data_IF_609777360417
#
_entry.id   IF_609777360417
#
_cell.length_a   1.000
_cell.length_b   1.000
_cell.length_c   1.000
_cell.angle_alpha   90.00
_cell.angle_beta   90.00
_cell.angle_gamma   90.00
#
_symmetry.space_group_name_H-M   'P 1'
#
loop_
_entity.id
_entity.type
_entity.pdbx_description
1 polymer ?
#
# COMPACT_ATOMS: atom_id res chain seq x y z
N UNK A 1 -1.29 -0.36 -3.49
CA UNK A 1 -1.41 -1.49 -2.97
C UNK A 1 -2.50 -2.85 -3.37
N UNK A 2 -2.25 -3.70 -3.35
CA UNK A 2 -3.89 -4.30 -3.52
C UNK A 2 -3.48 -5.75 -3.47
N UNK A 3 -4.69 -6.84 -3.33
CA UNK A 3 -4.51 -7.88 -3.44
C UNK A 3 -5.07 -8.56 -4.71
N UNK A 4 -4.92 -10.37 -4.76
CA UNK A 4 -5.46 -11.07 -5.67
C UNK A 4 -6.50 -12.06 -5.14
N UNK A 5 -7.02 -12.87 -5.64
CA UNK A 5 -7.74 -14.17 -5.55
C UNK A 5 -6.61 -15.33 -5.16
N UNK A 6 -5.26 -15.10 -5.25
CA UNK A 6 -4.78 -16.48 -4.92
C UNK A 6 -4.24 -15.91 -3.75
N UNK A 7 -4.03 -15.13 -3.01
CA UNK A 7 -3.88 -14.58 -1.40
C UNK A 7 -2.41 -13.83 -1.44
N UNK A 8 -1.88 -13.02 -2.85
CA UNK A 8 -0.59 -12.15 -3.34
C UNK A 8 -1.26 -11.09 -2.73
N UNK A 9 -0.78 -10.44 -2.19
CA UNK A 9 -0.34 -8.46 -1.48
C UNK A 9 0.63 -8.07 -2.13
N UNK A 10 0.39 -6.82 -2.97
CA UNK A 10 1.52 -5.95 -2.81
C UNK A 10 1.78 -4.38 -3.14
N UNK A 11 2.62 -4.02 -1.74
CA UNK A 11 2.33 -2.63 -1.63
C UNK A 11 3.45 -1.92 -2.86
N UNK A 12 3.75 -0.87 -2.86
CA UNK A 12 5.39 0.17 -3.20
C UNK A 12 5.05 1.62 -2.57
N UNK A 13 6.59 1.97 -2.88
CA UNK A 13 6.80 4.02 -2.59
C UNK A 13 7.83 3.81 -3.14
N UNK A 14 7.99 5.05 -3.26
CA UNK A 14 8.94 5.92 -3.73
C UNK A 14 9.71 5.94 -3.17
N UNK A 15 11.36 6.03 -3.75
CA UNK A 15 12.42 5.79 -3.25
C UNK A 15 13.07 6.52 -4.19
N UNK A 16 14.38 7.19 -3.84
CA UNK A 16 15.28 7.85 -4.76
C UNK A 16 16.64 7.30 -4.39
N UNK A 17 17.89 7.54 -4.99
CA UNK A 17 19.14 7.06 -4.57
C UNK A 17 19.95 7.75 -5.65
N UNK A 18 21.28 6.96 -5.80
CA UNK A 18 22.62 8.14 -6.70
C UNK A 18 22.21 7.42 -8.31
N UNK A 19 21.18 6.55 -8.64
CA UNK A 19 20.56 6.20 -10.12
C UNK A 19 19.53 7.24 -10.42
N UNK A 20 19.93 8.40 -11.51
CA UNK A 20 19.00 8.79 -11.81
C UNK A 20 17.53 8.82 -12.19
N UNK A 21 16.48 9.09 -12.05
CA UNK A 21 15.03 9.13 -12.20
C UNK A 21 15.14 9.48 -13.72
N UNK A 22 14.24 8.58 -14.64
CA UNK A 22 13.87 8.88 -15.59
C UNK A 22 12.29 9.78 -15.46
N UNK A 23 12.28 10.82 -16.47
CA UNK A 23 11.09 11.19 -16.31
C UNK A 23 10.31 10.67 -17.72
N UNK A 24 10.95 10.28 -18.83
CA UNK A 24 10.41 9.75 -19.79
C UNK A 24 9.18 8.57 -19.60
N UNK A 25 7.92 8.43 -20.22
CA UNK A 25 7.12 7.42 -20.04
C UNK A 25 7.70 6.61 -20.36
N UNK A 26 7.29 5.70 -19.15
CA UNK A 26 7.92 3.79 -18.92
C UNK A 26 6.81 3.65 -17.73
N UNK A 27 6.99 2.78 -17.32
CA UNK A 27 6.19 2.02 -16.34
C UNK A 27 6.04 2.38 -15.14
N UNK A 28 4.87 2.46 -14.65
CA UNK A 28 4.96 3.18 -12.75
C UNK A 28 4.71 2.27 -12.03
N UNK A 29 5.66 2.08 -10.72
CA UNK A 29 5.39 1.53 -10.00
C UNK A 29 3.83 0.87 -9.35
N UNK A 30 3.11 1.63 -9.70
CA UNK A 30 1.59 1.10 -9.89
C UNK A 30 1.26 0.89 -10.87
N UNK A 31 1.80 0.93 -11.91
CA UNK A 31 1.12 -0.31 -13.11
C UNK A 31 2.40 -1.20 -12.87
N UNK A 32 3.31 -1.34 -12.13
CA UNK A 32 3.95 -2.89 -11.84
C UNK A 32 3.35 -3.72 -10.91
N UNK A 33 2.59 -2.79 -9.76
CA UNK A 33 1.71 -3.39 -8.96
C UNK A 33 0.52 -4.30 -9.94
N UNK A 34 -0.33 -3.09 -10.04
CA UNK A 34 -1.18 -3.89 -11.24
C UNK A 34 -1.23 -5.01 -12.13
N UNK A 35 -0.03 -5.01 -12.52
CA UNK A 35 0.10 -6.24 -13.50
C UNK A 35 0.83 -7.27 -12.60
N UNK A 36 1.62 -6.82 -11.43
CA UNK A 36 2.39 -8.18 -10.54
C UNK A 36 1.17 -8.97 -10.28
N UNK A 37 -0.09 -8.51 -9.52
CA UNK A 37 -1.08 -9.01 -9.14
C UNK A 37 -2.09 -9.76 -10.17
N UNK A 38 -2.18 -9.20 -11.22
CA UNK A 38 -2.92 -9.37 -12.47
C UNK A 38 -2.19 -11.05 -13.13
N UNK A 39 -1.34 -11.38 -12.84
CA UNK A 39 -0.47 -12.44 -13.52
C UNK A 39 0.20 -13.34 -12.75
N UNK A 40 0.15 -12.94 -11.26
CA UNK A 40 0.72 -14.12 -10.54
C UNK A 40 -0.22 -14.64 -9.34
N UNK A 41 0.21 -15.84 -8.78
CA UNK A 41 -1.00 -16.49 -7.81
C UNK A 41 0.55 -17.11 -6.95
N UNK A 42 1.80 -16.34 -6.88
CA UNK A 42 2.77 -16.07 -5.19
C UNK A 42 3.16 -14.97 -5.89
N UNK A 43 3.73 -15.33 -4.40
CA UNK A 43 4.69 -13.77 -4.26
C UNK A 43 6.12 -13.69 -4.66
N UNK A 44 6.57 -14.92 -5.12
CA UNK A 44 7.84 -15.17 -5.82
C UNK A 44 7.35 -14.88 -7.17
N UNK A 45 6.42 -15.49 -7.95
CA UNK A 45 5.93 -15.55 -9.60
C UNK A 45 5.62 -13.61 -9.36
N UNK A 46 5.11 -12.96 -8.66
CA UNK A 46 4.73 -11.70 -8.76
C UNK A 46 6.34 -10.74 -9.07
N UNK A 47 7.23 -11.23 -7.67
CA UNK A 47 8.86 -10.05 -8.36
C UNK A 47 9.41 -11.03 -9.09
N UNK A 48 9.14 -11.79 -10.30
CA UNK A 48 9.58 -12.75 -11.41
C UNK A 48 8.91 -11.08 -12.76
N UNK A 49 7.67 -11.39 -12.43
CA UNK A 49 6.81 -10.14 -13.26
C UNK A 49 6.80 -8.82 -13.19
N UNK A 50 7.38 -8.50 -12.24
CA UNK A 50 7.95 -7.02 -11.96
C UNK A 50 9.40 -7.21 -12.66
N UNK A 51 10.51 -7.94 -12.13
CA UNK A 51 11.48 -8.12 -12.76
C UNK A 51 11.78 -7.95 -13.84
N UNK A 52 10.56 -9.05 -14.65
CA UNK A 52 10.54 -9.32 -16.44
C UNK A 52 10.24 -7.40 -16.91
N UNK A 53 9.07 -7.01 -16.71
CA UNK A 53 8.68 -5.87 -17.12
C UNK A 53 9.61 -4.83 -16.73
N UNK A 54 10.17 -4.49 -15.77
CA UNK A 54 10.94 -3.62 -15.30
C UNK A 54 12.18 -3.53 -16.70
N UNK A 55 12.66 -4.77 -16.99
CA UNK A 55 14.19 -5.82 -17.74
C UNK A 55 13.47 -4.80 -18.93
N UNK A 56 11.94 -5.34 -19.83
CA UNK A 56 11.26 -4.96 -20.75
C UNK A 56 10.64 -3.46 -20.86
N UNK A 57 10.77 -2.88 -20.03
CA UNK A 57 10.11 -1.66 -20.44
C UNK A 57 10.74 -0.47 -19.57
N UNK A 58 11.51 -0.63 -19.02
CA UNK A 58 11.91 0.23 -18.25
C UNK A 58 11.09 0.60 -16.65
N UNK A 59 11.45 1.64 -15.67
CA UNK A 59 10.21 2.40 -14.93
C UNK A 59 10.41 4.29 -15.22
N UNK A 60 9.61 4.67 -14.72
CA UNK A 60 9.70 6.41 -14.88
C UNK A 60 8.81 7.02 -15.40
N UNK A 61 9.00 8.45 -15.86
CA UNK A 61 7.52 9.27 -15.80
C UNK A 61 6.70 9.69 -14.53
N UNK A 62 5.85 10.67 -15.14
CA UNK A 62 5.72 11.83 -13.87
C UNK A 62 4.27 10.78 -13.04
N UNK A 63 4.65 10.49 -11.63
CA UNK A 63 3.77 9.77 -10.93
C UNK A 63 2.85 10.92 -10.57
N UNK A 64 2.76 12.46 -10.92
CA UNK A 64 1.80 13.28 -10.50
C UNK A 64 0.52 13.37 -10.96
N UNK A 65 -0.65 13.75 -10.51
CA UNK A 65 -1.52 14.55 -11.70
C UNK A 65 -1.59 16.06 -11.08
N UNK A 66 -0.68 16.57 -12.47
CA UNK A 66 -0.27 18.10 -11.78
C UNK A 66 0.65 18.31 -13.02
N UNK A 67 1.06 19.92 -12.12
CA UNK A 67 2.39 20.43 -13.25
C UNK A 67 3.66 20.13 -12.80
N UNK A 68 3.97 19.85 -11.15
CA UNK A 68 5.00 19.34 -10.39
C UNK A 68 5.44 18.04 -11.23
N UNK A 69 6.10 17.47 -12.03
CA UNK A 69 6.92 16.53 -12.46
C UNK A 69 7.45 15.82 -10.51
N UNK A 70 7.18 14.37 -10.76
CA UNK A 70 7.08 13.69 -9.55
C UNK A 70 7.19 12.19 -9.82
N UNK A 71 8.84 12.24 -10.08
CA UNK A 71 9.14 10.90 -10.76
C UNK A 71 10.39 10.26 -9.50
N UNK A 72 10.21 8.48 -9.77
CA UNK A 72 10.84 8.09 -8.24
C UNK A 72 11.22 6.28 -8.99
N UNK A 73 11.92 5.89 -8.24
CA UNK A 73 11.68 4.40 -7.86
C UNK A 73 11.08 3.84 -7.21
N UNK A 74 11.18 2.63 -7.48
CA UNK A 74 10.38 1.93 -6.48
C UNK A 74 10.77 0.99 -5.27
N UNK A 75 10.53 0.77 -4.28
CA UNK A 75 10.12 -0.08 -3.81
C UNK A 75 9.22 -1.24 -3.31
N UNK A 76 8.87 -2.36 -3.00
CA UNK A 76 7.87 -3.05 -3.24
C UNK A 76 7.84 -4.21 -1.96
N UNK A 77 6.93 -4.51 -1.27
CA UNK A 77 6.33 -5.50 -0.55
C UNK A 77 5.41 -6.22 -0.99
N UNK A 78 5.82 -7.86 -1.62
CA UNK A 78 5.24 -8.77 -1.93
C UNK A 78 5.12 -9.69 -0.91
N UNK A 79 3.76 -9.99 -0.56
CA UNK A 79 4.07 -10.83 0.11
C UNK A 79 2.39 -12.43 -0.44
N UNK A 80 2.81 -13.58 0.36
CA UNK A 80 1.58 -14.50 -0.15
C UNK A 80 1.15 -15.41 1.61
N UNK A 81 0.96 -16.17 1.46
CA UNK A 81 0.48 -17.33 2.51
C UNK A 81 2.13 -17.99 2.86
N UNK A 82 2.79 -17.73 2.19
CA UNK A 82 4.19 -18.68 2.62
C UNK A 82 5.39 -17.97 2.85
N UNK A 83 5.31 -16.71 2.37
CA UNK A 83 6.63 -16.02 1.47
C UNK A 83 6.20 -14.88 1.70
N UNK A 84 7.44 -13.76 2.12
CA UNK A 84 6.81 -12.21 1.72
C UNK A 84 8.57 -11.72 0.89
N UNK A 85 8.74 -11.19 0.06
CA UNK A 85 9.84 -10.43 -0.30
C UNK A 85 9.79 -8.80 -0.37
N UNK A 86 11.00 -8.12 -0.20
CA UNK A 86 11.57 -6.67 0.12
C UNK A 86 12.21 -7.01 -2.08
N UNK A 87 11.19 -5.75 -2.75
CA UNK A 87 12.09 -5.57 -4.14
C UNK A 87 12.74 -3.92 -4.50
N UNK A 88 13.43 -3.86 -4.31
CA UNK A 88 13.96 -2.41 -4.38
C UNK A 88 14.77 -2.26 -5.67
N UNK A 89 14.53 -1.34 -5.97
CA UNK A 89 14.79 -1.15 -7.78
C UNK A 89 15.65 0.27 -7.79
N UNK A 90 16.63 0.08 -9.54
CA UNK A 90 17.29 1.74 -8.92
C UNK A 90 17.77 2.19 -10.21
N UNK A 91 16.74 2.22 -11.57
CA UNK A 91 16.70 2.13 -12.39
C UNK A 91 15.90 1.06 -13.21
N UNK A 92 16.95 0.31 -13.88
CA UNK A 92 16.76 -1.11 -14.34
C UNK A 92 17.24 -2.48 -13.22
N UNK A 93 18.32 -1.92 -12.33
CA UNK A 93 18.85 -3.00 -11.27
C UNK A 93 17.48 -2.68 -10.27
N UNK A 94 18.30 -3.68 -9.68
CA UNK A 94 17.05 -4.45 -8.26
C UNK A 94 17.57 -5.18 -7.54
N UNK A 95 17.79 -5.15 -6.52
CA UNK A 95 18.16 -6.43 -5.32
C UNK A 95 16.75 -6.85 -4.76
N UNK A 96 16.54 -8.28 -4.25
CA UNK A 96 15.41 -8.32 -3.49
C UNK A 96 15.96 -8.88 -2.18
N UNK A 97 15.26 -9.34 -1.40
CA UNK A 97 15.25 -10.06 0.24
C UNK A 97 13.90 -10.85 0.60
N UNK A 98 14.51 -11.68 0.81
CA UNK A 98 13.19 -12.99 1.15
C UNK A 98 12.71 -12.65 2.55
N UNK A 99 11.78 -12.65 2.93
CA UNK A 99 11.26 -12.67 4.46
C UNK A 99 10.32 -13.54 4.77
N UNK A 100 11.23 -15.30 5.37
CA UNK A 100 10.46 -16.33 5.92
C UNK A 100 9.95 -15.71 7.44
N UNK A 101 10.72 -15.46 8.20
CA UNK A 101 9.97 -14.78 9.79
C UNK A 101 10.09 -13.54 10.08
N UNK A 102 9.76 -13.19 11.35
CA UNK A 102 9.90 -12.21 11.94
C UNK A 102 9.03 -10.74 11.41
N UNK A 103 9.35 -9.61 11.30
CA UNK A 103 8.96 -8.31 11.19
C UNK A 103 10.08 -7.55 9.93
N UNK A 104 9.12 -7.08 8.81
CA UNK A 104 10.08 -5.89 7.81
C UNK A 104 8.96 -5.10 7.42
N UNK A 105 9.39 -4.32 7.16
CA UNK A 105 8.67 -2.93 6.77
C UNK A 105 9.67 -2.17 5.96
N UNK A 106 8.93 -1.20 4.94
CA UNK A 106 9.39 -0.34 3.59
C UNK A 106 9.44 0.86 4.24
N UNK A 107 10.40 1.83 4.20
CA UNK A 107 9.63 3.22 3.97
C UNK A 107 10.15 3.95 2.41
N UNK A 108 10.02 5.54 2.44
CA UNK A 108 10.61 6.12 1.28
C UNK A 108 12.23 6.01 1.49
N UNK A 109 12.97 4.76 1.40
CA UNK A 109 14.40 4.84 1.26
C UNK A 109 14.68 3.73 0.84
N UNK A 110 15.94 3.13 0.29
CA UNK A 110 16.41 2.16 0.53
C UNK A 110 16.72 1.42 1.72
N UNK A 111 16.24 -0.13 1.80
CA UNK A 111 16.75 -0.79 3.07
C UNK A 111 17.09 -2.30 2.92
N UNK A 112 17.44 -2.60 1.67
CA UNK A 112 18.17 -4.01 1.56
C UNK A 112 19.62 -3.81 1.62
N UNK A 113 20.34 -4.10 2.85
CA UNK A 113 21.50 -3.83 3.21
C UNK A 113 22.66 -5.71 2.40
N UNK A 114 23.06 -5.92 2.94
CA UNK A 114 24.49 -7.03 2.21
C UNK A 114 23.54 -8.68 2.25
N UNK A 115 22.24 -8.56 3.01
CA UNK A 115 21.58 -9.65 2.76
C UNK A 115 20.45 -9.88 1.41
N UNK A 116 20.64 -9.82 0.34
CA UNK A 116 20.41 -10.14 -0.64
C UNK A 116 20.25 -12.01 -1.51
N UNK A 117 19.04 -12.00 -1.80
CA UNK A 117 18.57 -13.30 -2.19
C UNK A 117 18.37 -13.82 -3.61
N UNK A 118 18.10 -12.01 -4.26
CA UNK A 118 18.44 -12.21 -5.54
C UNK A 118 18.50 -10.65 -6.09
N UNK A 119 19.20 -10.67 -7.30
CA UNK A 119 19.77 -9.28 -7.91
C UNK A 119 20.20 -9.22 -9.24
N UNK A 120 19.59 -8.32 -9.94
CA UNK A 120 20.14 -7.60 -11.11
C UNK A 120 21.45 -8.71 -11.45
N UNK A 121 21.34 -9.38 -12.48
CA UNK A 121 23.36 -10.13 -12.83
C UNK A 121 24.03 -8.98 -12.97
N UNK A 122 24.12 -7.64 -13.53
CA UNK A 122 25.28 -6.60 -13.61
C UNK A 122 24.97 -5.44 -12.24
N UNK A 123 23.88 -5.62 -11.02
CA UNK A 123 23.67 -4.56 -10.41
C UNK A 123 25.53 -4.36 -9.48
N UNK A 124 26.45 -5.73 -9.10
CA UNK A 124 27.50 -4.73 -8.81
C UNK A 124 28.42 -4.63 -9.21
N UNK A 125 28.49 -5.41 -10.79
CA UNK A 125 29.21 -4.90 -11.90
C UNK A 125 29.01 -2.92 -12.38
N UNK A 126 27.75 -2.91 -12.21
CA UNK A 126 27.63 -1.37 -12.57
C UNK A 126 27.74 -0.61 -11.50
N UNK A 127 27.68 -1.02 -10.40
CA UNK A 127 28.42 -0.12 -8.95
C UNK A 127 29.58 0.23 -9.02
N UNK A 128 30.31 -0.86 -9.90
CA UNK A 128 32.04 -0.90 -9.28
C UNK A 128 32.28 0.38 -10.62
N UNK A 129 31.80 0.07 -12.20
CA UNK A 129 32.00 1.00 -12.91
C UNK A 129 31.74 2.61 -12.51
N UNK A 130 30.44 2.72 -11.72
CA UNK A 130 30.38 3.97 -11.40
C UNK A 130 31.13 5.05 -9.96
N UNK A 131 31.88 3.96 -10.15
CA UNK A 131 32.91 4.05 -8.37
C UNK A 131 31.96 3.87 -7.14
N UNK A 132 31.09 3.55 -7.05
CA UNK A 132 29.61 3.47 -5.79
C UNK A 132 30.07 2.62 -4.80
N UNK A 133 30.85 0.81 -5.32
CA UNK A 133 31.19 0.01 -4.74
C UNK A 133 32.88 0.16 -5.20
N UNK A 134 33.27 -0.69 -4.13
CA UNK A 134 35.19 -0.63 -4.20
C UNK A 134 35.42 -2.31 -5.06
N UNK A 135 34.31 -2.80 -4.45
CA UNK A 135 34.52 -4.65 -5.09
C UNK A 135 35.19 -5.14 -4.05
N UNK A 136 35.63 -4.37 -2.80
CA UNK A 136 36.83 -5.07 -1.47
C UNK A 136 35.46 -5.48 -0.39
N UNK A 137 34.88 -4.32 -0.28
CA UNK A 137 33.91 -4.68 1.24
C UNK A 137 33.02 -5.27 0.42
N UNK A 138 32.37 -5.90 1.39
CA UNK A 138 30.92 -6.75 1.20
C UNK A 138 29.56 -6.01 0.92
N UNK A 139 28.89 -5.84 -0.31
CA UNK A 139 28.20 -5.51 -0.81
C UNK A 139 27.29 -5.29 -0.15
N UNK A 140 26.65 -4.31 0.28
CA UNK A 140 25.45 -3.44 0.86
C UNK A 140 24.55 -2.56 0.03
N UNK A 141 23.32 -3.32 -0.66
CA UNK A 141 22.53 -2.65 -1.23
C UNK A 141 22.13 -0.96 -1.06
N UNK A 142 21.55 -0.61 -0.19
CA UNK A 142 21.06 0.18 0.48
C UNK A 142 21.89 1.50 0.43
N UNK A 143 23.24 0.87 1.40
CA UNK A 143 24.82 1.78 1.40
C UNK A 143 25.34 2.41 0.04
N UNK A 144 25.02 1.61 -0.90
CA UNK A 144 25.95 1.85 -2.53
C UNK A 144 25.04 2.47 -3.14
N UNK A 145 23.30 2.64 -3.19
CA UNK A 145 22.38 2.92 -3.86
C UNK A 145 21.72 4.33 -3.47
N UNK A 146 21.88 4.44 -2.13
CA UNK A 146 21.29 5.77 -1.78
C UNK A 146 22.09 6.56 -1.84
N UNK A 147 21.77 8.33 -1.79
CA UNK A 147 22.34 9.17 -2.00
C UNK A 147 23.52 9.36 -0.96
N UNK A 148 24.68 10.11 -0.94
CA UNK A 148 25.51 10.81 -0.46
C UNK A 148 25.30 11.48 1.14
N UNK A 149 24.37 12.72 0.47
CA UNK A 149 24.10 13.14 1.47
C UNK A 149 22.92 13.03 2.04
N UNK A 150 22.52 12.94 3.01
CA UNK A 150 21.12 12.81 3.86
C UNK A 150 20.08 13.76 4.14
N UNK A 151 20.45 15.21 3.49
CA UNK A 151 19.69 16.04 4.11
C UNK A 151 18.34 16.26 3.28
N UNK A 152 18.47 15.25 2.28
CA UNK A 152 17.04 14.77 1.35
C UNK A 152 16.17 13.86 1.88
N UNK A 153 17.15 13.04 2.70
CA UNK A 153 16.38 11.79 4.02
C UNK A 153 15.86 12.18 5.32
N UNK A 154 16.02 13.71 5.45
CA UNK A 154 15.20 14.61 6.79
C UNK A 154 14.08 14.29 7.08
N UNK A 155 12.96 13.36 6.33
CA UNK A 155 11.48 13.03 6.31
C UNK A 155 11.63 11.76 6.39
N UNK A 156 12.68 10.64 6.17
CA UNK A 156 12.52 8.97 5.89
C UNK A 156 12.67 8.48 6.87
N UNK A 157 13.92 8.60 7.65
CA UNK A 157 14.31 7.68 8.96
C UNK A 157 12.92 7.50 9.99
N UNK A 158 12.68 8.41 10.02
CA UNK A 158 11.21 8.73 11.10
C UNK A 158 10.68 7.57 10.97
N UNK A 159 9.80 7.19 9.99
CA UNK A 159 9.17 6.44 9.82
C UNK A 159 9.07 4.96 9.68
N UNK A 160 10.63 4.99 8.69
CA UNK A 160 10.75 3.38 8.79
C UNK A 160 10.98 3.01 10.13
N UNK A 161 12.13 3.92 10.78
CA UNK A 161 13.17 3.78 12.40
C UNK A 161 11.47 3.09 13.45
N UNK A 162 10.45 4.22 12.90
CA UNK A 162 9.63 4.06 14.09
C UNK A 162 8.01 3.15 13.55
N UNK A 163 8.11 2.66 12.20
CA UNK A 163 7.04 1.31 11.94
C UNK A 163 8.21 -0.05 12.37
N UNK A 164 9.64 0.17 12.41
CA UNK A 164 10.47 -0.98 12.87
C UNK A 164 10.51 -1.10 14.26
N UNK A 165 10.43 -0.20 14.91
CA UNK A 165 10.18 -0.08 16.65
C UNK A 165 8.93 -0.38 16.85
N UNK A 166 7.67 0.04 16.54
CA UNK A 166 6.43 -0.15 16.39
C UNK A 166 5.87 -2.09 16.37
N UNK A 167 6.58 -2.38 15.10
CA UNK A 167 6.40 -3.90 14.72
C UNK A 167 7.39 -4.92 16.00
N UNK A 168 8.13 -4.47 16.10
CA UNK A 168 9.33 -5.06 17.24
C UNK A 168 8.65 -5.17 18.40
N UNK A 169 8.02 -3.91 18.92
CA UNK A 169 7.06 -3.93 20.26
C UNK A 169 6.28 -5.38 20.54
N UNK A 170 5.61 -5.73 19.45
CA UNK A 170 4.37 -6.49 19.05
C UNK A 170 5.34 -8.01 18.50
N UNK A 171 6.00 -8.16 18.40
CA UNK A 171 6.95 -9.26 17.90
C UNK A 171 6.67 -10.17 18.32
N UNK A 172 5.86 -11.08 17.78
CA UNK A 172 5.64 -12.71 17.93
C UNK A 172 4.11 -12.96 18.04
N UNK A 173 2.78 -11.57 18.74
CA UNK A 173 1.76 -11.26 18.60
C UNK A 173 1.24 -10.53 18.10
N UNK A 174 1.69 -10.28 16.54
CA UNK A 174 1.18 -9.55 16.19
C UNK A 174 -0.31 -9.48 15.27
N UNK A 175 -1.40 -9.27 15.85
CA UNK A 175 -2.92 -9.31 14.91
C UNK A 175 -3.55 -8.10 13.98
N UNK A 176 -4.14 -8.49 13.39
CA UNK A 176 -4.54 -7.86 12.61
C UNK A 176 -5.20 -6.22 12.89
N UNK A 177 -5.99 -6.50 14.09
CA UNK A 177 -6.15 -4.84 14.74
C UNK A 177 -4.76 -4.38 15.49
N UNK A 178 -3.66 -5.19 15.73
CA UNK A 178 -2.32 -5.00 15.65
C UNK A 178 -1.94 -3.76 14.86
N UNK A 179 -1.51 -4.25 13.62
CA UNK A 179 -1.33 -3.37 12.19
C UNK A 179 -2.40 -2.50 12.27
N UNK A 180 -3.73 -2.37 12.18
CA UNK A 180 -4.33 -1.12 12.17
C UNK A 180 -4.26 -0.37 12.96
N UNK A 181 -4.09 -0.55 14.24
CA UNK A 181 -3.46 0.61 15.39
C UNK A 181 -1.86 0.83 14.95
N UNK A 182 -1.12 0.66 14.28
CA UNK A 182 -0.32 1.16 13.35
C UNK A 182 -0.15 1.71 12.74
N UNK A 183 -0.93 1.46 11.87
CA UNK A 183 -1.20 2.15 10.72
C UNK A 183 -2.03 3.17 11.31
N UNK A 184 -3.08 3.51 12.41
CA UNK A 184 -3.88 4.87 13.33
C UNK A 184 -2.61 5.81 13.61
N UNK A 185 -1.57 5.60 13.89
CA UNK A 185 -0.78 6.10 14.57
C UNK A 185 0.19 7.09 14.22
N UNK A 186 -0.49 8.23 14.21
CA UNK A 186 -0.15 9.91 14.01
C UNK A 186 1.50 9.85 14.18
N UNK A 187 1.26 10.08 16.09
CA UNK A 187 2.84 10.06 16.75
C UNK A 187 4.03 9.97 16.02
N UNK A 188 3.91 8.89 15.56
CA UNK A 188 4.99 7.94 14.61
C UNK A 188 5.21 8.47 13.06
N UNK A 189 4.16 9.56 12.80
CA UNK A 189 3.77 9.92 11.10
C UNK A 189 3.68 8.27 10.14
N UNK A 190 3.61 7.53 10.96
CA UNK A 190 2.84 6.12 9.87
C UNK A 190 1.28 6.55 9.47
N UNK A 191 0.68 7.51 10.09
CA UNK A 191 -0.57 7.84 9.71
C UNK A 191 0.03 9.06 9.62
N UNK A 192 0.38 9.82 8.29
CA UNK A 192 0.86 10.92 7.97
C UNK A 192 -0.47 11.94 7.82
N UNK A 193 -0.08 12.96 8.18
CA UNK A 193 -1.08 14.26 7.97
C UNK A 193 -0.24 15.31 7.74
N UNK A 194 -1.25 16.95 6.63
CA UNK A 194 -0.56 17.64 6.94
C UNK A 194 -0.67 18.21 4.91
N UNK A 195 0.40 18.30 4.13
CA UNK A 195 1.12 18.24 2.75
C UNK A 195 0.60 17.09 2.12
N UNK A 196 0.74 15.62 2.76
CA UNK A 196 0.82 14.83 2.19
C UNK A 196 -0.07 13.83 3.19
N UNK A 197 -1.77 13.45 3.22
CA UNK A 197 -2.42 13.03 4.11
C UNK A 197 -2.68 10.95 3.39
N UNK A 198 -2.27 10.48 4.48
CA UNK A 198 -2.43 9.07 4.41
C UNK A 198 -4.28 8.84 3.60
N UNK A 199 -4.07 8.38 2.14
CA UNK A 199 -5.21 8.39 1.62
C UNK A 199 -5.86 7.21 1.51
N UNK A 200 -5.39 5.94 1.78
CA UNK A 200 -6.26 4.92 2.35
C UNK A 200 -5.48 3.53 3.36
N UNK A 201 -5.67 2.81 3.58
CA UNK A 201 -4.86 1.74 4.74
C UNK A 201 -5.00 0.73 4.14
N UNK A 202 -4.32 -0.49 4.32
CA UNK A 202 -4.87 -1.89 4.15
C UNK A 202 -4.19 -2.77 4.83
N UNK A 203 -5.06 -3.50 5.63
CA UNK A 203 -4.27 -5.09 6.16
C UNK A 203 -4.55 -5.98 5.59
N UNK A 204 -3.58 -7.05 5.47
CA UNK A 204 -4.35 -8.58 4.71
C UNK A 204 -3.56 -9.73 6.06
N UNK A 205 -4.71 -10.45 6.07
CA UNK A 205 -4.41 -11.83 6.85
C UNK A 205 -4.53 -12.91 5.95
N UNK A 206 -2.88 -13.71 5.87
CA UNK A 206 -2.83 -14.81 4.49
C UNK A 206 -2.83 -16.13 5.72
N UNK A 207 -3.21 -16.76 5.69
CA UNK A 207 -3.73 -17.94 6.64
C UNK A 207 -2.98 -19.08 6.14
N UNK A 208 -1.55 -19.39 6.62
CA UNK A 208 -0.90 -20.56 5.78
C UNK A 208 -2.01 -21.99 5.86
N UNK A 209 -2.80 -22.02 6.36
CA UNK A 209 -4.46 -23.29 6.50
C UNK A 209 -4.87 -22.94 5.08
N UNK A 210 -4.40 -23.32 3.94
CA UNK A 210 -5.34 -23.19 2.64
C UNK A 210 -6.77 -23.24 2.65
N UNK A 211 -6.94 -24.05 3.36
CA UNK A 211 -8.87 -24.32 4.06
C UNK A 211 -10.07 -22.84 4.75
N UNK A 212 -8.72 -21.78 5.16
CA UNK A 212 -9.27 -20.63 5.37
C UNK A 212 -8.90 -19.47 4.11
N UNK A 213 -10.09 -18.52 3.95
CA UNK A 213 -9.72 -17.28 3.03
C UNK A 213 -8.37 -16.84 3.44
N UNK A 214 -8.16 -15.94 2.48
CA UNK A 214 -7.40 -14.62 2.78
C UNK A 214 -8.07 -13.33 3.05
N UNK A 215 -8.06 -12.99 3.82
CA UNK A 215 -8.65 -11.72 4.27
C UNK A 215 -8.28 -10.46 4.30
N UNK A 216 -8.80 -9.21 3.26
CA UNK A 216 -8.18 -8.00 3.18
C UNK A 216 -9.01 -6.57 3.69
N UNK A 217 -8.49 -6.26 4.44
CA UNK A 217 -9.31 -5.02 4.85
C UNK A 217 -8.83 -3.49 4.26
N UNK A 218 -9.68 -2.90 3.76
CA UNK A 218 -9.41 -1.53 2.82
C UNK A 218 -9.93 -0.51 3.73
N UNK A 219 -9.17 0.50 4.16
CA UNK A 219 -10.08 1.51 4.48
C UNK A 219 -10.99 2.60 3.62
N UNK A 220 -10.28 2.53 2.24
CA UNK A 220 -11.07 3.38 0.82
C UNK A 220 -11.35 4.93 1.67
N UNK A 221 -10.46 4.93 2.39
CA UNK A 221 -11.02 6.78 2.46
C UNK A 221 -9.46 6.57 3.29
N UNK A 222 -9.31 8.61 3.32
CA UNK A 222 -8.26 8.96 3.91
C UNK A 222 -7.93 8.76 5.91
N UNK A 223 -6.84 9.07 5.94
CA UNK A 223 -6.83 9.11 7.27
C UNK A 223 -7.66 7.51 7.90
N UNK A 224 -6.97 6.84 8.79
CA UNK A 224 -7.04 5.71 9.32
C UNK A 224 -7.48 5.73 10.13
N UNK A 225 -7.52 6.75 11.14
CA UNK A 225 -7.57 7.50 12.67
C UNK A 225 -9.30 7.74 12.69
N UNK A 226 -9.73 8.10 11.00
CA UNK A 226 -11.30 8.77 10.65
C UNK A 226 -11.91 7.87 9.83
N UNK A 227 -11.42 6.26 9.48
CA UNK A 227 -11.35 4.99 8.82
C UNK A 227 -12.37 4.37 9.36
N UNK A 228 -13.22 3.48 8.62
CA UNK A 228 -13.35 1.74 8.90
C UNK A 228 -12.74 0.89 8.45
N UNK A 229 -11.90 0.27 8.95
CA UNK A 229 -11.22 -1.13 8.06
C UNK A 229 -12.44 -2.18 7.61
N UNK A 230 -12.59 -2.04 6.43
CA UNK A 230 -13.61 -2.87 5.58
C UNK A 230 -13.12 -4.37 5.20
N UNK A 231 -13.52 -5.61 5.63
CA UNK A 231 -12.90 -6.80 5.49
C UNK A 231 -13.61 -7.01 4.10
N UNK A 232 -12.60 -7.43 3.13
CA UNK A 232 -12.62 -8.30 1.53
C UNK A 232 -12.18 -9.64 2.02
N UNK A 233 -12.86 -10.52 1.44
CA UNK A 233 -12.65 -11.74 0.48
C UNK A 233 -13.05 -12.04 -0.91
N UNK A 234 -12.13 -12.85 -1.22
CA UNK A 234 -12.41 -12.96 -3.19
C UNK A 234 -12.93 -14.40 -3.14
N UNK A 235 -14.63 -14.17 -3.34
CA UNK A 235 -15.51 -15.25 -3.56
C UNK A 235 -16.07 -14.94 -4.95
N UNK A 236 -16.47 -15.92 -5.36
CA UNK A 236 -17.60 -16.06 -6.27
C UNK A 236 -18.79 -14.78 -6.53
N UNK A 237 -18.92 -14.43 -7.62
CA UNK A 237 -20.47 -14.09 -7.92
C UNK A 237 -20.31 -11.99 -6.94
N UNK A 238 -18.86 -11.85 -6.97
CA UNK A 238 -18.92 -10.41 -6.22
C UNK A 238 -19.65 -9.44 -7.08
N UNK A 239 -20.39 -8.45 -6.58
CA UNK A 239 -21.47 -7.18 -7.51
C UNK A 239 -20.35 -6.52 -7.34
N UNK A 240 -20.64 -5.36 -8.38
CA UNK A 240 -19.98 -4.27 -8.80
C UNK A 240 -19.32 -3.03 -7.41
N UNK A 241 -18.35 -3.19 -6.86
CA UNK A 241 -18.39 -2.30 -5.70
C UNK A 241 -18.19 -0.57 -6.15
N UNK A 242 -19.91 0.04 -6.66
CA UNK A 242 -19.87 1.21 -7.17
C UNK A 242 -19.08 2.24 -5.71
N UNK A 243 -19.77 1.95 -4.65
CA UNK A 243 -19.40 3.06 -3.63
C UNK A 243 -18.62 3.55 -3.75
N UNK A 244 -17.28 2.39 -3.80
CA UNK A 244 -15.91 2.75 -3.62
C UNK A 244 -15.03 2.58 -5.09
N UNK A 245 -15.66 2.63 -6.22
CA UNK A 245 -14.92 2.73 -7.57
C UNK A 245 -14.94 4.18 -8.17
N UNK A 246 -13.63 4.68 -8.15
CA UNK A 246 -13.69 6.30 -8.29
C UNK A 246 -14.45 6.48 -10.45
N UNK A 247 -14.94 7.65 -10.34
CA UNK A 247 -15.52 7.57 -11.70
C UNK A 247 -14.33 7.40 -13.47
N UNK A 248 -14.95 7.16 -13.86
CA UNK A 248 -14.09 7.40 -15.15
C UNK A 248 -14.43 8.10 -16.55
N UNK A 249 -13.32 8.54 -17.06
CA UNK A 249 -13.80 9.79 -17.91
C UNK A 249 -13.71 9.51 -19.07
N UNK A 250 -13.69 8.36 -19.95
CA UNK A 250 -13.30 7.71 -21.43
C UNK A 250 -12.42 8.01 -21.93
N UNK A 251 -12.82 8.93 -23.25
CA UNK A 251 -11.66 9.74 -23.88
C UNK A 251 -11.34 11.28 -23.59
N UNK A 252 -12.19 11.52 -22.34
CA UNK A 252 -11.85 13.08 -21.81
C UNK A 252 -11.35 12.95 -20.75
N UNK A 253 -10.91 11.51 -20.23
CA UNK A 253 -9.99 11.24 -19.22
C UNK A 253 -8.73 12.33 -19.67
N UNK A 254 -7.53 12.90 -18.83
CA UNK A 254 -6.69 14.18 -18.67
C UNK A 254 -5.77 13.28 -19.08
N UNK A 255 -5.22 11.71 -18.68
CA UNK A 255 -4.57 10.95 -18.92
C UNK A 255 -4.25 10.69 -20.32
N UNK A 256 -5.37 10.75 -21.09
CA UNK A 256 -5.32 10.06 -22.49
C UNK A 256 -4.88 11.36 -23.51
N UNK A 257 -5.15 12.54 -23.25
CA UNK A 257 -4.86 13.62 -23.49
C UNK A 257 -3.67 14.32 -23.66
N UNK A 258 -2.60 14.36 -24.81
CA UNK A 258 -1.66 15.12 -25.00
C UNK A 258 -1.97 16.73 -25.15
N UNK A 259 -0.87 17.81 -24.50
CA UNK A 259 -0.36 16.90 -22.94
C UNK A 259 -1.06 16.73 -21.94
N UNK A 260 -0.06 15.58 -20.86
CA UNK A 260 -1.12 15.10 -19.97
C UNK A 260 -1.77 16.00 -19.33
N UNK A 261 -2.47 15.64 -18.04
CA UNK A 261 -3.10 16.35 -16.91
C UNK A 261 -2.98 18.14 -16.99
N UNK A 262 -3.79 18.20 -17.95
CA UNK A 262 -3.97 19.84 -18.29
C UNK A 262 -5.05 20.48 -17.32
N UNK A 263 -6.40 19.08 -16.86
CA UNK A 263 -7.01 19.40 -15.43
C UNK A 263 -6.77 18.38 -14.90
N UNK A 264 -7.59 18.92 -13.66
CA UNK A 264 -7.31 17.83 -12.49
C UNK A 264 -9.01 17.30 -12.12
N UNK A 265 -9.56 16.25 -12.44
CA UNK A 265 -10.91 15.70 -12.48
C UNK A 265 -11.09 14.96 -11.08
N UNK A 266 -12.24 15.42 -10.58
CA UNK A 266 -12.91 14.75 -9.29
C UNK A 266 -12.69 13.31 -9.53
N UNK A 267 -11.44 12.94 -8.54
CA UNK A 267 -11.57 10.75 -8.75
C UNK A 267 -11.75 10.63 -7.64
N UNK A 268 -12.60 11.47 -6.54
CA UNK A 268 -13.57 10.75 -5.60
C UNK A 268 -14.64 9.97 -5.84
N UNK A 269 -14.28 8.28 -5.23
CA UNK A 269 -15.55 7.85 -5.35
C UNK A 269 -16.92 8.35 -4.20
N UNK A 270 -17.76 7.75 -4.39
CA UNK A 270 -18.81 8.30 -3.10
C UNK A 270 -18.90 8.23 -2.03
N UNK A 271 -18.34 6.91 -1.73
CA UNK A 271 -17.85 6.90 0.15
C UNK A 271 -16.95 8.25 0.58
N UNK A 272 -15.69 8.15 -0.46
CA UNK A 272 -15.15 9.55 0.18
C UNK A 272 -15.39 10.28 0.20
N UNK A 273 -16.17 10.77 -0.99
CA UNK A 273 -16.95 12.06 -0.98
C UNK A 273 -17.77 12.49 0.20
N UNK A 274 -18.48 11.08 0.66
CA UNK A 274 -19.38 11.26 1.97
C UNK A 274 -18.45 11.46 3.01
N UNK A 275 -17.35 10.73 3.24
CA UNK A 275 -16.17 11.02 4.36
C UNK A 275 -15.48 12.36 4.38
N UNK A 276 -15.36 12.82 3.12
CA UNK A 276 -14.88 14.73 3.32
C UNK A 276 -16.27 15.48 3.61
N UNK A 277 -17.45 15.46 3.06
CA UNK A 277 -18.16 16.20 3.52
C UNK A 277 -18.74 15.71 4.90
N UNK A 278 -18.65 14.61 5.99
CA UNK A 278 -18.66 14.43 7.42
C UNK A 278 -17.37 15.22 7.99
N UNK A 279 -16.19 15.14 7.48
CA UNK A 279 -15.40 15.71 8.34
C UNK A 279 -15.18 17.41 8.13
N UNK A 280 -15.67 17.98 7.31
CA UNK A 280 -15.62 19.52 7.16
C UNK A 280 -16.91 19.67 7.97
N UNK A 281 -17.96 18.52 8.84
CA UNK A 281 -18.81 19.14 9.83
C UNK A 281 -18.85 19.17 11.13
N UNK A 282 -17.51 18.24 10.77
CA UNK A 282 -17.17 17.81 12.46
C UNK A 282 -16.14 18.32 13.40
N UNK A 283 -15.15 18.60 12.41
CA UNK A 283 -13.61 19.88 12.68
C UNK A 283 -14.63 20.78 13.40
N UNK A 284 -15.42 21.62 13.32
CA UNK A 284 -16.28 22.80 14.12
C UNK A 284 -17.04 21.90 15.32
N UNK A 285 -17.13 20.86 15.40
CA UNK A 285 -18.16 20.10 16.68
C UNK A 285 -17.40 19.00 17.25
N UNK A 286 -17.19 18.95 18.53
CA UNK A 286 -15.79 17.96 19.12
C UNK A 286 -17.10 17.09 19.45
N UNK A 287 -18.32 17.08 20.02
CA UNK A 287 -19.51 15.98 20.38
C UNK A 287 -19.80 15.53 19.37
N UNK A 288 -19.91 15.61 18.12
CA UNK A 288 -20.62 15.03 16.65
C UNK A 288 -19.20 14.69 16.04
N UNK A 289 -17.74 15.11 16.55
CA UNK A 289 -16.55 13.73 15.45
C UNK A 289 -16.42 12.50 17.01
N UNK A 290 -16.44 12.61 17.82
CA UNK A 290 -16.76 12.01 18.89
C UNK A 290 -17.71 10.92 18.69
N UNK A 291 -19.52 11.41 18.82
CA UNK A 291 -20.14 9.98 17.99
C UNK A 291 -19.76 9.61 16.92
N UNK A 292 -19.26 10.37 15.80
CA UNK A 292 -19.26 9.50 14.53
C UNK A 292 -18.12 8.75 15.19
N UNK A 293 -17.13 8.82 15.59
CA UNK A 293 -15.55 8.06 15.80
C UNK A 293 -16.19 6.93 16.40
N UNK A 294 -16.93 6.78 17.91
CA UNK A 294 -17.59 5.69 18.25
C UNK A 294 -18.35 4.72 17.48
N UNK A 295 -19.00 5.54 16.30
CA UNK A 295 -20.14 4.54 15.69
C UNK A 295 -19.38 3.35 14.71
N UNK A 296 -18.14 4.45 13.88
CA UNK A 296 -17.12 3.94 13.50
C UNK A 296 -16.19 2.84 14.31
N UNK A 297 -16.13 2.98 15.44
CA UNK A 297 -15.45 2.08 15.95
C UNK A 297 -16.16 0.90 16.38
N UNK A 298 -17.34 0.75 16.82
CA UNK A 298 -18.49 0.21 16.65
C UNK A 298 -18.42 -0.92 15.66
N UNK A 299 -18.95 -0.13 14.48
CA UNK A 299 -19.23 -0.80 13.89
C UNK A 299 -17.60 -1.77 13.16
N UNK A 300 -16.38 -1.61 13.34
CA UNK A 300 -15.31 -2.06 13.33
C UNK A 300 -15.47 -3.23 14.11
N UNK A 301 -15.11 -3.22 15.58
CA UNK A 301 -15.38 -4.14 16.71
C UNK A 301 -16.86 -5.62 16.31
N UNK A 302 -17.91 -5.11 15.56
CA UNK A 302 -18.49 -6.26 15.00
C UNK A 302 -18.65 -6.82 14.25
N UNK A 303 -17.35 -5.93 12.59
CA UNK A 303 -17.15 -6.59 11.73
C UNK A 303 -15.81 -7.59 12.41
N UNK A 304 -15.04 -7.58 13.25
CA UNK A 304 -14.03 -7.96 13.51
C UNK A 304 -14.17 -9.38 14.06
N UNK A 305 -15.42 -9.34 15.01
CA UNK A 305 -15.94 -10.38 15.80
C UNK A 305 -16.40 -11.58 14.78
N UNK A 306 -17.05 -11.04 13.59
CA UNK A 306 -17.81 -11.59 12.02
C UNK A 306 -16.37 -12.32 11.40
N UNK A 307 -15.28 -11.84 11.71
CA UNK A 307 -13.81 -12.00 10.74
C UNK A 307 -13.17 -12.91 11.94
N UNK A 308 -13.07 -13.25 13.34
CA UNK A 308 -12.63 -13.64 13.96
C UNK A 308 -13.29 -15.41 14.03
N UNK A 309 -14.69 -15.74 13.71
CA UNK A 309 -15.49 -16.18 13.82
C UNK A 309 -15.00 -16.86 12.49
N UNK A 310 -14.86 -16.19 11.44
CA UNK A 310 -14.54 -17.15 10.13
C UNK A 310 -12.94 -17.83 10.24
N UNK A 311 -12.03 -17.39 11.30
CA UNK A 311 -10.85 -17.92 11.03
C UNK A 311 -11.23 -19.21 11.61
N UNK A 312 -11.81 -19.07 13.13
CA UNK A 312 -11.92 -20.07 13.76
C UNK A 312 -12.89 -21.15 13.17
N UNK A 313 -14.05 -21.39 12.52
CA UNK A 313 -15.13 -22.21 12.41
C UNK A 313 -15.12 -22.59 10.67
N UNK A 314 -13.66 -22.41 9.82
CA UNK A 314 -13.82 -22.72 8.71
C UNK A 314 -14.52 -22.83 7.82
N UNK A 315 -15.99 -22.53 7.88
CA UNK A 315 -17.05 -22.52 7.10
C UNK A 315 -17.42 -20.99 6.36
N UNK A 316 -17.78 -20.97 5.56
CA UNK A 316 -17.90 -19.81 4.46
C UNK A 316 -19.05 -19.56 4.08
N UNK A 317 -20.23 -18.70 5.04
CA UNK A 317 -21.15 -18.68 4.25
C UNK A 317 -21.49 -17.21 2.97
N UNK A 318 -21.21 -18.40 1.60
CA UNK A 318 -20.97 -17.56 0.41
C UNK A 318 -22.01 -16.14 0.38
N UNK A 319 -23.08 -16.30 0.57
CA UNK A 319 -23.92 -15.17 0.48
C UNK A 319 -23.96 -13.90 1.23
N UNK A 320 -23.31 -14.32 2.74
CA UNK A 320 -22.96 -13.13 3.72
C UNK A 320 -21.63 -12.56 3.64
N UNK A 321 -20.40 -13.53 2.84
CA UNK A 321 -18.96 -13.07 2.67
C UNK A 321 -19.37 -11.97 1.50
N UNK A 322 -20.02 -12.25 0.18
CA UNK A 322 -20.27 -11.46 -0.62
C UNK A 322 -20.42 -10.14 -0.44
N UNK A 323 -21.25 -10.13 0.42
CA UNK A 323 -21.95 -8.56 0.73
C UNK A 323 -21.37 -7.87 1.80
N UNK A 324 -20.45 -8.73 2.50
CA UNK A 324 -19.50 -7.67 3.45
C UNK A 324 -18.75 -6.92 3.33
N UNK A 325 -18.28 -6.51 2.20
CA UNK A 325 -17.69 -5.55 1.85
C UNK A 325 -18.41 -4.55 1.57
N UNK A 326 -19.43 -4.42 0.29
CA UNK A 326 -20.23 -3.71 -0.04
C UNK A 326 -21.16 -3.10 0.92
N UNK A 327 -21.61 -4.02 1.90
CA UNK A 327 -22.75 -3.58 3.64
C UNK A 327 -21.86 -3.22 3.80
N UNK A 328 -20.66 -2.62 4.33
CA UNK A 328 -19.93 -2.45 5.80
C UNK A 328 -19.67 -0.51 5.01
N UNK A 329 -19.62 -0.97 3.42
CA UNK A 329 -19.20 0.52 2.67
C UNK A 329 -20.55 1.82 2.88
N UNK A 330 -22.00 0.71 2.78
CA UNK A 330 -23.24 1.73 2.91
C UNK A 330 -23.24 1.90 4.57
N UNK A 331 -23.32 1.18 5.47
CA UNK A 331 -23.30 1.17 7.03
C UNK A 331 -22.28 2.41 7.01
N UNK A 332 -20.91 2.66 6.75
CA UNK A 332 -20.09 3.85 7.32
C UNK A 332 -20.82 4.86 6.41
N UNK A 333 -21.62 5.04 5.04
CA UNK A 333 -22.00 6.26 4.56
C UNK A 333 -23.10 6.27 5.41
N UNK A 334 -23.23 5.66 6.08
CA UNK A 334 -25.22 6.26 6.45
C UNK A 334 -24.43 6.44 7.94
N UNK A 335 -23.55 6.00 8.66
CA UNK A 335 -22.83 6.96 9.92
C UNK A 335 -22.44 8.24 9.39
N UNK A 336 -21.74 8.91 8.21
CA UNK A 336 -21.76 10.06 7.78
C UNK A 336 -22.79 10.81 7.71
N UNK A 337 -23.79 10.09 6.76
CA UNK A 337 -25.14 11.16 6.74
C UNK A 337 -25.86 11.20 8.00
N UNK A 338 -26.11 10.66 9.37
CA UNK A 338 -26.30 10.97 10.11
C UNK A 338 -25.92 12.02 11.31
N UNK A 339 -24.56 12.13 10.48
CA UNK A 339 -23.93 13.59 11.38
C UNK A 339 -23.68 14.64 10.58
N UNK A 340 -23.95 14.44 9.20
CA UNK A 340 -23.94 15.78 8.39
C UNK A 340 -25.11 16.46 8.41
N UNK A 341 -26.29 15.84 8.98
CA UNK A 341 -27.34 16.30 9.08
C UNK A 341 -27.81 17.56 10.14
N UNK A 342 -28.58 18.48 10.38
CA UNK A 342 -28.73 19.91 10.86
C UNK A 342 -28.68 19.45 12.20
#
# INVERSE_FOLDING_TARGET
MGANEHGVCIGNEAVWGREEVCDEEALLGMDLVRLGLERADTAEKALNVIVDLLEKYGQGGNCSEGRMVFSYHNSFLIADRNEAWILETAGKYWAAEKVQEGVRNISNQLSITTKIDREHPDLRNYAKQKGWWDGKKEFDFAATYSYLDTAKMKISPGRYCEGYRLLNKHKGNITFETMMEILRDKPSGINMEGEFLTTASMVSILPQDSSLPCIHFFTGTPDPERSVFKPFIFVPNISQLLDTSSPTFGLEDPVKKKPRFQHKPDRRHPLYQKHQQALEVIDKKEEKAKTLLDNMRKLEKELFKEIESILQNKHLDGDKIVNLFPQCVKDEIRIYKSNISP
#
